data_IF_583254143685
#
_entry.id   IF_583254143685
#
_cell.length_a   1.000
_cell.length_b   1.000
_cell.length_c   1.000
_cell.angle_alpha   90.00
_cell.angle_beta   90.00
_cell.angle_gamma   90.00
#
_symmetry.space_group_name_H-M   'P 1'
#
loop_
_entity.id
_entity.type
_entity.pdbx_description
1 polymer ?
#
# COMPACT_ATOMS: atom_id res chain seq x y z
N UNK A 1 -21.73 -21.79 -1.30
CA UNK A 1 -20.85 -20.88 -0.38
C UNK A 1 -20.59 -20.18 -0.88
N UNK A 2 -20.35 -18.84 -0.04
CA UNK A 2 -19.74 -17.77 0.16
C UNK A 2 -18.44 -17.73 0.38
N UNK A 3 -17.43 -17.67 -0.76
CA UNK A 3 -15.99 -17.42 -0.25
C UNK A 3 -15.96 -16.89 1.40
N UNK A 4 -14.93 -17.05 2.15
CA UNK A 4 -14.48 -16.39 3.43
C UNK A 4 -14.56 -14.15 3.59
N UNK A 5 -13.58 -14.04 2.16
CA UNK A 5 -13.69 -13.23 1.59
C UNK A 5 -14.59 -12.29 1.09
N UNK A 6 -15.69 -12.99 1.30
CA UNK A 6 -16.99 -11.95 0.64
C UNK A 6 -18.07 -11.93 2.06
N UNK A 7 -17.74 -12.20 3.03
CA UNK A 7 -18.62 -12.10 4.39
C UNK A 7 -17.74 -10.51 4.87
N UNK A 8 -19.43 -10.03 5.18
CA UNK A 8 -18.97 -8.60 5.33
C UNK A 8 -18.04 -8.44 6.73
N UNK A 9 -17.98 -9.25 7.70
CA UNK A 9 -17.18 -9.13 8.22
C UNK A 9 -15.28 -9.25 8.02
N UNK A 10 -15.56 -9.02 7.12
CA UNK A 10 -14.00 -9.59 5.89
C UNK A 10 -13.54 -8.30 5.04
N UNK A 11 -14.72 -7.32 5.24
CA UNK A 11 -14.71 -5.77 4.82
C UNK A 11 -14.07 -4.88 5.43
N UNK A 12 -13.54 -3.60 5.00
CA UNK A 12 -13.32 -2.04 5.81
C UNK A 12 -14.29 -1.87 6.04
N UNK A 13 -14.46 -1.87 7.24
CA UNK A 13 -15.77 -0.82 7.71
C UNK A 13 -15.50 0.38 8.22
N UNK A 14 -16.18 1.02 7.72
CA UNK A 14 -16.10 2.91 7.58
C UNK A 14 -17.20 3.27 8.54
N UNK A 15 -16.73 4.03 9.77
CA UNK A 15 -17.80 4.03 10.92
C UNK A 15 -18.23 5.46 11.11
N UNK A 16 -16.82 6.34 10.73
CA UNK A 16 -17.03 8.04 11.21
C UNK A 16 -17.65 8.32 10.06
N UNK A 17 -18.34 9.65 10.07
CA UNK A 17 -18.92 10.28 8.82
C UNK A 17 -18.24 10.35 7.93
N UNK A 18 -18.68 10.90 6.62
CA UNK A 18 -17.64 11.70 5.41
C UNK A 18 -17.59 12.98 5.33
N UNK A 19 -16.51 13.89 5.30
CA UNK A 19 -16.46 14.98 5.00
C UNK A 19 -17.60 15.51 4.46
N UNK A 20 -17.59 16.94 4.72
CA UNK A 20 -19.28 17.57 3.72
C UNK A 20 -19.26 17.33 2.49
N UNK A 21 -18.40 17.81 1.48
CA UNK A 21 -18.07 17.31 0.20
C UNK A 21 -17.75 16.02 -0.11
N UNK A 22 -17.86 15.13 0.20
CA UNK A 22 -17.43 13.61 0.03
C UNK A 22 -18.35 13.79 -1.20
N UNK A 23 -17.92 12.84 -2.28
CA UNK A 23 -18.86 12.02 -3.50
C UNK A 23 -19.42 11.04 -2.54
N UNK A 24 -20.43 10.77 -3.05
CA UNK A 24 -21.21 9.20 -2.83
C UNK A 24 -22.07 8.95 -3.37
N UNK A 25 -21.64 9.09 -4.95
CA UNK A 25 -22.32 8.35 -5.86
C UNK A 25 -21.05 8.35 -6.87
N UNK A 26 -20.98 6.53 -7.18
CA UNK A 26 -19.65 6.73 -8.64
C UNK A 26 -20.15 7.06 -9.57
N UNK A 27 -19.35 7.61 -10.49
CA UNK A 27 -19.62 7.52 -11.88
C UNK A 27 -18.74 7.11 -12.67
N UNK A 28 -19.11 5.94 -13.79
CA UNK A 28 -18.10 5.12 -14.43
C UNK A 28 -17.02 6.16 -15.37
N UNK A 29 -15.83 5.93 -15.43
CA UNK A 29 -14.95 6.39 -16.19
C UNK A 29 -15.19 5.59 -17.95
N UNK A 30 -14.90 6.42 -19.11
CA UNK A 30 -15.43 5.91 -19.88
C UNK A 30 -13.86 5.17 -20.98
N UNK A 31 -14.25 3.95 -21.70
CA UNK A 31 -12.85 3.42 -21.83
C UNK A 31 -12.49 4.08 -23.43
N UNK A 32 -11.00 4.16 -23.35
CA UNK A 32 -10.53 4.82 -24.73
C UNK A 32 -9.84 3.68 -25.27
N UNK A 33 -9.75 3.15 -26.34
CA UNK A 33 -8.79 2.58 -26.78
C UNK A 33 -7.53 3.04 -27.41
N UNK A 34 -7.12 4.57 -27.21
CA UNK A 34 -5.77 4.84 -27.55
C UNK A 34 -5.52 6.05 -25.94
N UNK A 35 -4.70 6.11 -25.63
CA UNK A 35 -4.10 7.25 -24.14
C UNK A 35 -3.97 8.55 -24.96
N UNK A 36 -5.06 9.27 -24.87
CA UNK A 36 -4.44 11.13 -25.22
C UNK A 36 -3.75 11.44 -24.98
N UNK A 37 -3.20 12.60 -24.71
CA UNK A 37 -2.44 13.62 -23.75
C UNK A 37 -1.08 13.03 -23.51
N UNK A 38 -0.58 13.77 -22.87
CA UNK A 38 0.76 13.58 -21.89
C UNK A 38 0.64 13.03 -20.48
N UNK A 39 1.68 12.34 -20.34
CA UNK A 39 2.00 11.99 -19.01
C UNK A 39 0.86 12.52 -16.97
N UNK A 40 1.50 14.10 -17.85
CA UNK A 40 0.90 15.09 -16.87
C UNK A 40 -0.63 15.10 -17.10
N UNK A 41 -0.93 15.46 -18.11
CA UNK A 41 -2.36 15.26 -18.51
C UNK A 41 -3.25 14.29 -17.88
N UNK A 42 -2.85 12.97 -18.52
CA UNK A 42 -3.44 11.53 -17.56
C UNK A 42 -3.18 11.49 -16.33
N UNK A 43 -2.40 11.85 -15.72
CA UNK A 43 -2.44 11.83 -13.91
C UNK A 43 -3.36 12.70 -13.78
N UNK A 44 -3.34 14.26 -14.00
CA UNK A 44 -4.87 15.15 -13.74
C UNK A 44 -5.81 14.51 -13.79
N UNK A 45 -6.15 13.95 -15.29
CA UNK A 45 -7.43 13.30 -15.17
C UNK A 45 -7.92 11.91 -14.07
N UNK A 46 -6.98 11.48 -14.36
CA UNK A 46 -6.81 10.11 -12.81
C UNK A 46 -7.25 10.84 -11.47
N UNK A 47 -6.72 11.91 -11.20
CA UNK A 47 -6.36 12.74 -9.73
C UNK A 47 -7.62 13.23 -9.71
N UNK A 48 -8.42 13.94 -10.82
CA UNK A 48 -9.80 14.65 -11.21
C UNK A 48 -10.95 13.23 -11.24
N UNK A 49 -10.91 12.40 -11.52
CA UNK A 49 -11.85 11.21 -11.59
C UNK A 49 -12.11 10.89 -10.14
N UNK A 50 -10.61 10.55 -9.56
CA UNK A 50 -10.70 10.22 -8.02
C UNK A 50 -11.42 11.12 -6.96
N UNK A 51 -10.98 12.43 -7.00
CA UNK A 51 -11.98 13.57 -6.74
C UNK A 51 -13.61 14.03 -6.23
N UNK A 52 -13.80 13.45 -7.44
CA UNK A 52 -15.52 12.93 -7.89
C UNK A 52 -15.93 12.08 -7.63
N UNK A 53 -15.04 11.10 -7.15
CA UNK A 53 -15.77 9.37 -6.80
C UNK A 53 -15.51 9.00 -5.87
N UNK A 54 -16.43 8.58 -4.68
CA UNK A 54 -16.21 8.01 -3.43
C UNK A 54 -14.99 6.93 -3.29
N UNK A 55 -14.11 6.49 -2.30
CA UNK A 55 -13.41 5.69 -2.46
C UNK A 55 -14.56 4.14 -2.53
N UNK A 56 -13.65 3.36 -3.45
CA UNK A 56 -13.86 1.84 -3.97
C UNK A 56 -14.70 1.26 -2.74
N UNK A 57 -15.54 0.11 -2.35
CA UNK A 57 -15.79 -1.03 -1.39
C UNK A 57 -14.34 -1.94 -1.33
N UNK A 58 -13.42 -1.68 -1.48
CA UNK A 58 -12.26 -3.20 -1.70
C UNK A 58 -11.13 -2.62 -0.78
N UNK A 59 -10.16 -3.51 -1.25
CA UNK A 59 -9.17 -2.96 -0.27
C UNK A 59 -7.85 -1.78 -0.95
N UNK A 60 -8.33 -1.64 -1.69
CA UNK A 60 -7.78 -0.25 -1.96
C UNK A 60 -8.44 1.41 -1.43
N UNK A 61 -9.29 1.34 -0.96
CA UNK A 61 -9.90 2.49 -0.02
C UNK A 61 -8.94 3.90 0.20
N UNK A 62 -8.44 3.13 1.03
CA UNK A 62 -6.55 4.62 1.32
C UNK A 62 -5.93 4.75 0.57
N UNK A 63 -5.74 4.23 -0.36
CA UNK A 63 -5.29 4.97 -1.66
C UNK A 63 -5.98 5.82 -2.30
N UNK A 64 -7.14 5.43 -2.45
CA UNK A 64 -8.21 6.52 -3.25
C UNK A 64 -7.91 7.92 -2.23
N UNK A 65 -7.86 7.92 -0.97
CA UNK A 65 -8.23 8.80 0.05
C UNK A 65 -6.67 9.39 -0.08
N UNK A 66 -5.34 9.03 0.16
CA UNK A 66 -4.19 9.22 -0.42
C UNK A 66 -3.94 10.12 -1.78
N UNK A 67 -4.43 9.70 -2.50
CA UNK A 67 -4.34 10.31 -3.96
C UNK A 67 -5.47 11.21 -4.13
N UNK A 68 -6.88 11.31 -3.84
CA UNK A 68 -7.56 12.72 -3.22
C UNK A 68 -6.80 13.87 -2.48
N UNK A 69 -6.10 13.40 -1.51
CA UNK A 69 -5.07 13.93 -0.88
C UNK A 69 -4.02 15.19 -1.15
N UNK A 70 -3.26 14.39 -2.19
CA UNK A 70 -2.22 14.76 -3.36
C UNK A 70 -3.51 15.67 -4.15
N UNK A 71 -4.09 15.24 -4.50
CA UNK A 71 -4.81 16.25 -5.78
C UNK A 71 -5.71 17.23 -4.41
N UNK A 72 -5.23 17.28 -3.49
CA UNK A 72 -5.86 18.92 -3.14
C UNK A 72 -7.51 18.50 -2.35
N UNK A 73 -7.87 17.43 -2.31
CA UNK A 73 -8.88 17.51 -1.85
C UNK A 73 -9.13 16.91 -0.02
N UNK A 74 -9.96 16.94 0.44
CA UNK A 74 -9.84 16.55 1.76
C UNK A 74 -10.17 15.07 2.12
N UNK A 75 -9.50 13.78 2.66
CA UNK A 75 -9.34 12.75 2.58
C UNK A 75 -10.35 12.25 3.88
N UNK A 76 -11.18 11.22 3.81
CA UNK A 76 -12.31 10.45 4.39
C UNK A 76 -11.55 9.54 5.64
N UNK A 77 -11.50 10.58 7.01
CA UNK A 77 -10.09 9.88 7.77
C UNK A 77 -10.85 8.55 8.24
N UNK A 78 -11.81 8.77 8.21
CA UNK A 78 -12.81 7.58 8.59
C UNK A 78 -12.22 5.84 7.97
N UNK A 79 -12.11 6.18 6.29
CA UNK A 79 -11.44 5.18 6.21
C UNK A 79 -9.89 4.72 6.28
N UNK A 80 -9.05 5.84 6.77
CA UNK A 80 -7.69 4.80 7.09
C UNK A 80 -7.69 4.38 8.67
N UNK A 81 -8.92 4.73 9.53
CA UNK A 81 -9.17 4.41 10.71
C UNK A 81 -10.00 2.72 10.39
N UNK A 82 -10.81 2.52 9.15
CA UNK A 82 -11.26 0.58 8.56
C UNK A 82 -9.63 0.36 8.35
N UNK A 83 -8.94 0.95 7.33
CA UNK A 83 -8.02 0.43 7.20
C UNK A 83 -6.97 -0.36 8.23
N UNK A 84 -6.67 0.78 8.98
CA UNK A 84 -6.00 0.29 10.18
C UNK A 84 -6.91 -0.99 11.43
N UNK A 85 -7.82 -0.75 11.52
CA UNK A 85 -8.86 -1.71 11.81
C UNK A 85 -8.81 -3.20 11.43
N UNK A 86 -8.96 -3.27 9.98
CA UNK A 86 -8.68 -4.20 8.95
C UNK A 86 -7.10 -5.20 9.11
N UNK A 87 -5.95 -4.12 8.65
CA UNK A 87 -4.42 -4.51 9.04
C UNK A 87 -4.56 -5.18 10.80
N UNK A 88 -4.98 -4.13 11.81
CA UNK A 88 -5.27 -4.76 13.23
C UNK A 88 -5.80 -5.84 13.64
N UNK A 89 -6.55 -6.63 12.71
CA UNK A 89 -7.28 -7.94 12.80
C UNK A 89 -6.50 -8.94 12.27
N UNK A 90 -5.08 -8.85 10.98
CA UNK A 90 -4.30 -9.43 10.24
C UNK A 90 -5.26 -10.66 9.37
N UNK A 91 -6.11 -9.86 8.85
CA UNK A 91 -7.03 -10.28 7.73
C UNK A 91 -6.53 -11.13 6.26
N UNK A 92 -5.90 -11.66 6.09
CA UNK A 92 -5.36 -12.10 4.65
C UNK A 92 -5.50 -10.85 3.38
N UNK A 93 -4.45 -10.68 3.13
CA UNK A 93 -4.63 -9.57 2.18
C UNK A 93 -4.35 -7.85 3.18
N UNK A 94 -4.02 -8.16 4.67
CA UNK A 94 -3.25 -7.00 5.56
C UNK A 94 -2.53 -6.24 4.65
N UNK A 95 -1.20 -7.01 3.89
CA UNK A 95 -0.29 -6.46 3.29
C UNK A 95 -0.36 -5.49 2.22
N UNK A 96 -2.01 -5.81 1.39
CA UNK A 96 -2.55 -5.10 0.56
C UNK A 96 -2.59 -3.40 0.38
N UNK A 97 -3.27 -3.50 2.05
CA UNK A 97 -3.59 -2.56 3.05
C UNK A 97 -2.44 -1.45 3.40
N UNK A 98 -1.57 -2.71 4.01
CA UNK A 98 -0.49 -2.16 4.73
C UNK A 98 0.51 -0.99 4.19
N UNK A 99 0.41 -0.99 2.82
CA UNK A 99 1.71 -0.03 1.72
C UNK A 99 1.17 1.79 1.62
N UNK A 100 -0.41 1.57 1.70
CA UNK A 100 -1.16 2.53 2.41
C UNK A 100 -0.62 3.71 3.48
N UNK A 101 -0.55 2.74 4.56
CA UNK A 101 -0.76 3.03 5.33
C UNK A 101 0.62 3.67 5.88
N UNK A 102 1.82 3.22 4.89
CA UNK A 102 3.11 3.19 4.94
C UNK A 102 3.21 4.61 4.39
N UNK A 103 2.90 4.55 3.17
CA UNK A 103 2.72 5.85 2.25
C UNK A 103 2.42 6.92 3.12
N UNK A 104 1.33 7.07 4.00
CA UNK A 104 0.54 8.10 4.73
C UNK A 104 1.61 8.47 5.64
N UNK A 105 2.72 8.03 6.11
CA UNK A 105 3.73 7.95 7.44
C UNK A 105 4.58 8.41 6.83
N UNK A 106 5.42 7.86 5.50
CA UNK A 106 6.08 8.34 5.04
C UNK A 106 5.95 10.26 4.00
N UNK A 107 5.03 10.18 3.76
CA UNK A 107 4.64 11.55 3.28
C UNK A 107 4.53 12.49 4.66
N UNK A 108 3.63 12.04 6.12
CA UNK A 108 4.16 12.96 7.11
C UNK A 108 5.49 13.45 7.69
N UNK A 109 6.38 12.35 7.48
CA UNK A 109 7.81 12.56 7.45
C UNK A 109 8.52 13.67 6.13
N UNK A 110 8.08 13.75 5.11
CA UNK A 110 9.14 14.70 3.84
C UNK A 110 8.30 15.64 4.12
N UNK A 111 9.64 16.84 3.67
CA UNK A 111 9.91 18.04 3.29
C UNK A 111 8.67 18.57 2.00
N UNK A 112 8.41 17.85 1.02
CA UNK A 112 7.28 18.10 0.13
C UNK A 112 5.74 17.39 0.90
N UNK A 113 5.52 17.61 1.81
CA UNK A 113 4.15 17.12 2.32
C UNK A 113 3.39 18.15 1.11
N UNK A 114 2.49 18.05 0.71
CA UNK A 114 1.69 18.33 -0.62
C UNK A 114 0.56 19.58 0.36
N UNK A 115 0.66 20.97 0.06
CA UNK A 115 0.06 21.72 0.94
C UNK A 115 -1.61 22.17 0.85
N UNK A 116 -1.69 20.82 1.74
CA UNK A 116 -3.04 20.65 1.53
C UNK A 116 -3.50 20.24 2.95
N UNK A 117 -5.41 20.57 3.43
CA UNK A 117 -5.67 20.59 4.55
C UNK A 117 -4.75 19.18 5.72
N UNK A 118 -4.97 19.31 6.63
CA UNK A 118 -4.37 18.48 7.74
C UNK A 118 -5.17 17.49 7.83
N UNK A 119 -4.47 16.23 7.46
CA UNK A 119 -5.12 14.80 8.03
C UNK A 119 -4.52 14.86 9.60
N UNK A 120 -5.90 14.37 10.89
CA UNK A 120 -5.76 14.97 12.18
C UNK A 120 -4.43 13.95 12.60
N UNK A 121 -3.90 14.43 13.71
CA UNK A 121 -2.22 13.78 14.47
C UNK A 121 -3.02 12.08 14.83
N UNK A 122 -4.39 12.07 15.48
CA UNK A 122 -4.53 10.87 15.65
C UNK A 122 -4.51 10.08 14.64
N UNK A 123 -4.60 10.12 13.37
CA UNK A 123 -4.40 9.20 12.26
C UNK A 123 -3.31 8.59 12.13
N UNK A 124 -2.15 9.48 12.15
CA UNK A 124 -0.88 9.32 12.31
C UNK A 124 -0.15 8.32 13.25
N UNK A 125 -0.72 9.24 14.59
CA UNK A 125 -0.53 8.05 15.94
C UNK A 125 -0.53 7.04 16.12
N UNK A 126 -2.17 6.76 15.28
CA UNK A 126 -2.22 5.44 15.24
C UNK A 126 -1.69 4.30 14.15
N UNK A 127 -1.32 5.29 13.11
CA UNK A 127 -1.27 4.25 12.05
C UNK A 127 0.50 4.13 12.67
N UNK A 128 1.05 4.60 12.86
CA UNK A 128 2.45 4.42 13.53
C UNK A 128 2.26 3.04 14.54
N UNK A 129 1.23 3.43 15.48
CA UNK A 129 1.18 2.03 16.30
C UNK A 129 0.33 0.73 15.79
N UNK A 130 -0.07 1.09 14.43
CA UNK A 130 -0.64 -0.37 14.01
C UNK A 130 0.82 -0.86 12.99
N UNK A 131 1.88 -0.07 12.84
CA UNK A 131 2.84 -0.36 11.76
C UNK A 131 4.15 -1.22 12.75
N UNK A 132 4.09 -0.47 14.22
CA UNK A 132 4.80 -0.95 14.54
C UNK A 132 4.21 -2.34 15.82
N UNK A 133 3.28 -2.74 15.41
CA UNK A 133 2.16 -3.85 16.13
C UNK A 133 1.84 -4.93 15.24
N UNK A 134 2.24 -4.82 13.81
CA UNK A 134 1.88 -5.84 13.02
C UNK A 134 2.31 -7.24 13.16
N UNK A 135 2.35 -8.00 12.53
CA UNK A 135 2.80 -8.85 12.29
C UNK A 135 3.35 -9.22 10.26
N UNK A 136 4.77 -9.35 10.32
CA UNK A 136 5.58 -9.16 9.21
C UNK A 136 5.61 -10.47 8.50
N UNK A 137 5.93 -11.23 8.80
CA UNK A 137 6.27 -12.68 9.13
C UNK A 137 5.86 -13.95 9.56
N UNK A 138 5.74 -14.97 8.88
CA UNK A 138 4.61 -16.52 9.68
C UNK A 138 5.63 -16.62 11.14
N UNK A 139 7.06 -16.62 11.16
CA UNK A 139 7.79 -17.29 12.41
C UNK A 139 7.40 -16.20 13.40
N UNK A 140 7.00 -15.16 13.80
CA UNK A 140 6.05 -14.11 14.07
C UNK A 140 5.41 -14.35 14.99
N UNK A 141 4.96 -14.43 16.49
CA UNK A 141 3.91 -15.05 17.21
C UNK A 141 2.40 -14.19 17.00
N UNK A 142 1.53 -15.03 17.22
CA UNK A 142 0.08 -15.21 17.03
C UNK A 142 -0.42 -16.11 16.15
N UNK A 143 -2.42 -15.86 16.24
CA UNK A 143 -3.00 -16.54 15.11
C UNK A 143 -3.80 -15.69 14.29
N UNK A 144 -3.48 -15.97 13.05
CA UNK A 144 -3.96 -15.17 12.06
C UNK A 144 -4.53 -15.31 10.90
N UNK A 145 -4.94 -15.14 9.71
CA UNK A 145 -5.19 -15.97 8.12
C UNK A 145 -4.47 -14.54 7.31
N UNK A 146 -3.32 -14.62 7.48
CA UNK A 146 -2.26 -14.09 6.61
C UNK A 146 -1.57 -14.90 5.49
N UNK A 147 -1.93 -14.49 3.99
CA UNK A 147 -1.17 -15.65 3.25
C UNK A 147 0.44 -14.85 3.29
N UNK A 148 1.61 -15.51 3.32
CA UNK A 148 2.30 -14.83 3.22
C UNK A 148 4.07 -15.40 2.18
N UNK A 149 3.10 -16.38 1.63
CA UNK A 149 4.42 -17.38 0.70
C UNK A 149 3.75 -17.52 -0.66
N UNK A 150 3.08 -16.44 -1.37
CA UNK A 150 2.89 -16.66 -2.67
C UNK A 150 3.87 -15.45 -3.62
N UNK A 151 3.75 -15.00 -4.45
CA UNK A 151 4.36 -14.12 -5.39
C UNK A 151 4.83 -12.80 -4.66
N UNK A 152 3.11 -12.38 -4.66
CA UNK A 152 2.92 -10.76 -4.70
C UNK A 152 2.97 -10.62 -2.80
N UNK A 153 2.66 -11.46 -2.14
CA UNK A 153 2.74 -11.14 -0.35
C UNK A 153 4.04 -11.10 -0.47
N UNK A 154 5.12 -12.47 -0.96
CA UNK A 154 6.35 -12.33 -0.63
C UNK A 154 7.42 -11.01 -0.60
N UNK A 155 6.87 -9.67 -1.69
CA UNK A 155 7.76 -8.57 -1.79
C UNK A 155 7.00 -7.88 -1.17
N UNK A 156 5.34 -7.62 -0.84
CA UNK A 156 4.37 -6.70 0.03
C UNK A 156 4.86 -6.66 1.46
N UNK A 157 5.24 -8.14 1.96
CA UNK A 157 5.59 -8.30 3.54
C UNK A 157 7.27 -8.16 3.84
N UNK A 158 7.88 -8.25 3.19
CA UNK A 158 9.47 -7.94 3.44
C UNK A 158 9.79 -6.65 2.63
N UNK A 159 8.95 -5.81 1.67
CA UNK A 159 9.11 -4.46 1.65
C UNK A 159 8.39 -3.54 2.74
N UNK A 160 7.41 -3.58 3.31
CA UNK A 160 6.83 -3.32 4.31
C UNK A 160 7.26 -3.25 5.53
N UNK A 161 8.05 -4.32 5.91
CA UNK A 161 8.45 -4.86 7.00
C UNK A 161 9.67 -3.51 6.77
N UNK A 162 10.93 -3.64 5.65
CA UNK A 162 12.62 -2.87 5.68
C UNK A 162 11.87 -1.20 5.67
N UNK A 163 10.40 -0.94 5.12
CA UNK A 163 10.42 0.56 5.12
C UNK A 163 9.67 0.63 6.35
N UNK A 164 8.74 -0.11 6.94
CA UNK A 164 8.47 0.49 8.53
C UNK A 164 9.68 0.22 9.56
N UNK A 165 11.08 -0.35 8.91
CA UNK A 165 12.32 -0.31 9.94
C UNK A 165 12.79 0.74 9.56
N UNK A 166 12.69 1.20 8.15
CA UNK A 166 13.67 2.79 7.77
C UNK A 166 13.16 3.89 8.62
N UNK A 167 11.64 3.97 8.64
CA UNK A 167 10.99 5.11 8.85
C UNK A 167 11.02 4.95 10.77
N UNK A 168 11.33 3.67 11.30
CA UNK A 168 11.83 3.86 12.81
C UNK A 168 12.53 2.73 13.33
N UNK A 169 14.11 3.02 12.77
CA UNK A 169 15.13 2.40 12.69
C UNK A 169 15.30 1.92 14.49
N UNK A 170 15.25 2.93 15.44
CA UNK A 170 15.57 2.55 17.06
C UNK A 170 14.23 1.92 17.67
N UNK A 171 13.05 1.75 17.25
CA UNK A 171 12.18 1.56 17.85
C UNK A 171 11.87 -0.09 17.59
N UNK A 172 10.99 -0.69 18.87
CA UNK A 172 10.84 -2.36 19.07
C UNK A 172 9.44 -2.45 18.32
N UNK A 173 9.63 -3.43 17.16
CA UNK A 173 8.12 -4.14 16.60
C UNK A 173 7.84 -4.87 17.46
N UNK A 174 6.44 -4.59 18.47
CA UNK A 174 6.21 -5.05 19.53
C UNK A 174 5.77 -6.41 19.46
N UNK A 175 5.57 -6.85 17.86
CA UNK A 175 4.63 -8.31 17.75
C UNK A 175 6.01 -9.64 17.70
N UNK A 176 7.54 -8.79 17.24
CA UNK A 176 8.60 -9.98 16.93
C UNK A 176 9.30 -9.58 17.83
N UNK A 177 9.46 -8.61 19.11
CA UNK A 177 10.58 -8.15 19.72
C UNK A 177 11.91 -7.34 18.92
N UNK A 178 11.80 -7.46 17.23
CA UNK A 178 13.09 -6.59 16.64
C UNK A 178 13.12 -5.31 16.52
N UNK A 179 14.12 -4.72 16.51
CA UNK A 179 14.47 -3.30 16.69
C UNK A 179 13.79 -2.83 14.80
N UNK A 180 13.75 -1.73 14.49
CA UNK A 180 13.68 -1.16 13.18
C UNK A 180 14.84 -1.60 12.07
N UNK A 181 16.10 -1.45 12.73
CA UNK A 181 17.22 -2.09 11.95
C UNK A 181 17.54 -3.62 12.25
N UNK A 182 16.63 -4.54 12.99
CA UNK A 182 17.08 -6.19 12.59
C UNK A 182 15.36 -5.84 11.34
N UNK A 183 14.45 -5.53 11.54
CA UNK A 183 13.74 -5.80 10.16
C UNK A 183 14.21 -5.20 9.09
N UNK A 184 15.04 -4.19 8.98
CA UNK A 184 15.67 -3.72 7.92
C UNK A 184 16.50 -4.66 7.12
N UNK A 185 17.46 -5.39 8.36
CA UNK A 185 18.85 -6.38 8.25
C UNK A 185 17.90 -7.92 7.80
N UNK A 186 16.95 -8.30 8.55
CA UNK A 186 16.02 -9.10 7.82
C UNK A 186 15.43 -9.48 6.08
N UNK A 187 14.89 -8.09 6.21
CA UNK A 187 14.09 -8.24 4.73
C UNK A 187 15.15 -7.93 3.84
N UNK A 188 15.90 -6.92 3.95
CA UNK A 188 17.07 -6.36 2.92
C UNK A 188 17.42 -7.59 2.01
N UNK A 189 17.76 -8.69 2.75
CA UNK A 189 18.14 -10.31 1.49
C UNK A 189 17.14 -10.81 0.60
N UNK A 190 15.82 -10.68 1.59
CA UNK A 190 14.64 -11.07 1.19
C UNK A 190 14.33 -10.60 -0.31
N UNK A 191 14.03 -8.87 -0.36
CA UNK A 191 13.81 -7.99 -0.92
C UNK A 191 14.52 -8.60 -2.56
N UNK A 192 15.80 -7.93 -2.09
CA UNK A 192 17.03 -8.38 -3.29
C UNK A 192 17.09 -10.30 -3.88
N UNK A 193 16.66 -10.86 -3.54
CA UNK A 193 16.55 -11.97 -3.76
C UNK A 193 15.22 -12.73 -4.89
N UNK A 194 13.79 -11.80 -4.50
CA UNK A 194 12.99 -11.57 -4.99
C UNK A 194 13.37 -10.92 -6.01
N UNK A 195 13.33 -9.48 -6.30
CA UNK A 195 13.38 -8.84 -7.20
C UNK A 195 15.29 -9.34 -8.54
N UNK A 196 16.08 -10.37 -7.86
CA UNK A 196 16.73 -10.99 -8.86
C UNK A 196 16.21 -12.16 -9.29
N UNK A 197 15.62 -12.96 -8.85
CA UNK A 197 14.39 -13.89 -9.48
C UNK A 197 13.34 -13.53 -10.42
N UNK A 198 12.58 -12.75 -9.99
CA UNK A 198 12.09 -11.70 -10.89
C UNK A 198 12.60 -11.03 -12.55
N UNK A 199 13.70 -10.72 -12.26
CA UNK A 199 14.17 -9.75 -13.08
C UNK A 199 14.71 -11.12 -14.04
N UNK A 200 15.30 -12.45 -13.49
CA UNK A 200 15.90 -13.80 -14.47
C UNK A 200 15.07 -14.32 -15.05
N UNK A 201 13.45 -14.57 -14.27
CA UNK A 201 12.94 -15.94 -14.45
C UNK A 201 11.50 -15.31 -15.02
N UNK A 202 11.33 -14.01 -14.65
CA UNK A 202 9.93 -13.35 -14.96
C UNK A 202 8.92 -13.59 -14.31
N UNK A 203 7.35 -13.63 -13.70
CA UNK A 203 6.48 -13.36 -12.93
C UNK A 203 5.94 -14.69 -12.75
N UNK A 204 5.52 -15.37 -11.81
CA UNK A 204 4.96 -16.74 -11.43
C UNK A 204 3.51 -16.53 -11.84
N UNK A 205 2.37 -15.07 -11.10
CA UNK A 205 1.52 -14.81 -11.27
C UNK A 205 1.00 -14.13 -12.92
N UNK A 206 2.05 -14.60 -13.57
CA UNK A 206 1.71 -14.20 -15.35
C UNK A 206 0.01 -13.65 -15.81
N UNK A 207 0.45 -12.52 -16.38
CA UNK A 207 -0.89 -11.63 -16.70
C UNK A 207 -2.03 -11.44 -16.38
N UNK A 208 -1.47 -11.68 -14.82
CA UNK A 208 -2.93 -11.49 -13.75
C UNK A 208 -2.79 -9.94 -13.40
N UNK A 209 -3.56 -9.13 -14.35
CA UNK A 209 -3.66 -7.74 -14.24
C UNK A 209 -3.71 -7.34 -12.51
N UNK A 210 -5.03 -8.48 -11.88
CA UNK A 210 -5.06 -7.95 -10.37
C UNK A 210 -3.96 -8.05 -9.41
N UNK A 211 -2.89 -8.82 -9.57
CA UNK A 211 -1.91 -9.04 -9.12
C UNK A 211 -0.68 -8.46 -9.41
N UNK A 212 -0.30 -8.21 -10.68
CA UNK A 212 0.79 -6.76 -11.12
C UNK A 212 0.12 -5.46 -9.90
N UNK A 213 -0.86 -5.45 -9.70
CA UNK A 213 -1.57 -4.14 -9.12
C UNK A 213 -0.77 -4.07 -7.86
N UNK A 214 -0.58 -5.66 -7.13
CA UNK A 214 -0.01 -6.07 -5.83
C UNK A 214 1.62 -5.55 -5.93
N UNK A 215 2.29 -6.31 -7.25
CA UNK A 215 3.61 -6.05 -6.98
C UNK A 215 3.77 -4.74 -7.48
N UNK A 216 3.12 -4.03 -7.97
CA UNK A 216 3.60 -2.70 -8.25
C UNK A 216 3.48 -1.70 -7.25
N UNK A 217 2.74 -2.22 -6.48
CA UNK A 217 2.19 -1.10 -5.25
C UNK A 217 3.73 -1.18 -4.08
N UNK A 218 4.26 -2.55 -4.06
CA UNK A 218 5.55 -3.09 -3.00
C UNK A 218 6.46 -1.78 -4.02
N UNK A 219 6.51 -1.89 -4.92
CA UNK A 219 8.07 -1.99 -6.08
C UNK A 219 7.77 -0.26 -6.25
N UNK A 220 6.77 0.34 -6.23
CA UNK A 220 6.32 1.72 -5.89
C UNK A 220 7.00 1.97 -4.75
N UNK A 221 6.47 1.59 -3.87
CA UNK A 221 6.57 1.94 -2.23
C UNK A 221 8.52 1.55 -2.42
N UNK A 222 9.20 0.72 -2.73
CA UNK A 222 10.17 0.51 -2.97
C UNK A 222 11.29 1.97 -2.98
N UNK A 223 10.90 2.00 -4.69
CA UNK A 223 11.32 3.10 -5.46
C UNK A 223 10.76 4.33 -4.91
N UNK A 224 9.79 4.84 -4.28
CA UNK A 224 9.75 5.80 -3.68
C UNK A 224 10.73 6.51 -1.95
N UNK A 225 10.40 5.43 -1.92
CA UNK A 225 10.97 5.50 -0.05
C UNK A 225 12.08 4.55 0.49
N UNK A 226 12.54 3.74 -0.25
CA UNK A 226 14.17 3.02 0.09
C UNK A 226 15.10 4.00 0.00
N UNK A 227 15.91 4.04 1.17
CA UNK A 227 17.03 4.43 1.11
C UNK A 227 18.40 3.52 0.52
N UNK A 228 18.53 2.48 0.60
CA UNK A 228 18.92 1.61 0.03
C UNK A 228 19.32 1.62 -1.72
N UNK A 229 19.86 2.03 -2.35
CA UNK A 229 20.46 2.13 -3.69
C UNK A 229 20.20 1.24 -4.72
N UNK A 230 20.52 0.08 -4.19
CA UNK A 230 20.50 -1.49 -4.71
C UNK A 230 18.97 -2.12 -4.85
N UNK A 231 18.35 -1.64 -3.97
CA UNK A 231 17.12 -2.14 -3.70
C UNK A 231 15.67 -1.20 -5.01
N UNK A 232 16.43 0.26 -4.57
CA UNK A 232 15.94 1.23 -5.69
C UNK A 232 15.66 0.66 -7.09
N UNK A 233 17.40 0.88 -7.47
CA UNK A 233 17.81 0.17 -8.61
C UNK A 233 16.84 -1.63 -9.24
N UNK A 234 17.15 -1.97 -8.54
CA UNK A 234 16.67 -3.32 -9.14
C UNK A 234 14.97 -3.36 -8.86
N UNK A 235 14.17 -2.82 -8.40
CA UNK A 235 12.93 -2.27 -8.22
C UNK A 235 12.37 -1.33 -9.85
N UNK A 236 13.24 -0.56 -9.44
CA UNK A 236 13.16 0.28 -11.15
C UNK A 236 13.04 -0.85 -12.00
N UNK A 237 14.13 -1.75 -12.51
CA UNK A 237 14.45 -2.48 -13.15
C UNK A 237 13.25 -3.34 -13.47
N UNK A 238 12.68 -4.28 -12.36
CA UNK A 238 11.54 -4.68 -12.21
C UNK A 238 9.92 -4.12 -13.03
N UNK A 239 9.99 -2.98 -12.51
CA UNK A 239 8.95 -2.07 -12.72
C UNK A 239 8.80 -2.23 -14.37
N UNK A 240 10.14 -1.97 -14.90
CA UNK A 240 10.09 -2.02 -16.28
C UNK A 240 9.85 -2.98 -17.08
N UNK A 241 10.26 -4.45 -16.74
CA UNK A 241 10.14 -5.68 -17.26
C UNK A 241 8.01 -5.77 -17.14
N UNK A 242 7.41 -5.25 -16.07
CA UNK A 242 6.05 -5.09 -15.47
C UNK A 242 5.81 -4.57 -16.85
N UNK A 243 5.68 -3.50 -17.03
CA UNK A 243 5.63 -2.28 -17.88
C UNK A 243 5.46 -2.90 -19.29
N UNK A 244 6.73 -3.21 -19.56
CA UNK A 244 7.00 -3.95 -20.89
C UNK A 244 6.38 -4.98 -21.38
N UNK A 245 5.40 -6.07 -20.27
CA UNK A 245 4.89 -7.11 -20.30
C UNK A 245 3.36 -6.93 -20.51
N UNK A 246 3.03 -5.70 -19.94
CA UNK A 246 1.84 -5.20 -19.90
C UNK A 246 1.25 -4.58 -21.34
N UNK A 247 2.58 -3.86 -22.12
CA UNK A 247 2.35 -3.00 -23.48
C UNK A 247 1.94 -3.91 -24.65
#
# INVERSE_FOLDING_TARGET
MTTVHAQPTYQMQVNQPAPPDYPTEWTVDERTAVASGTFVARTQDLLHHIRRNPAPNNTKMAYYELARWAAGGTPHEGIFHAAMDFIEARKDCSDFVLHSILRLLYWENRDWRPEVGPISTDVFTRARTTVLTFKYWPDEPGVDSLCTWTENHHILFASAAYLAGQLYPDETFTNSGQTGRDKMARNRPRIVRWLDMRFHTGFSEWLSHVYYDEDLTALLSLVDFCDDAEIVQKATMVIDLILLDIA
#
